data_IF_747400602300
#
_entry.id   IF_747400602300
#
_cell.length_a   1.000
_cell.length_b   1.000
_cell.length_c   1.000
_cell.angle_alpha   90.00
_cell.angle_beta   90.00
_cell.angle_gamma   90.00
#
_symmetry.space_group_name_H-M   'P 1'
#
loop_
_entity.id
_entity.type
_entity.pdbx_description
1 polymer ?
#
# COMPACT_ATOMS: atom_id res chain seq x y z
N UNK A 1 -10.67 59.93 -1.91
CA UNK A 1 -9.27 60.30 -0.76
C UNK A 1 -8.31 59.02 -1.79
N UNK A 2 -7.45 59.93 -2.35
CA UNK A 2 -5.49 59.35 -2.89
C UNK A 2 -4.82 58.56 -1.04
N UNK A 3 -4.26 57.53 -1.48
CA UNK A 3 -3.57 56.43 -0.89
C UNK A 3 -2.04 56.65 -1.35
N UNK A 4 -1.25 56.56 -0.74
CA UNK A 4 0.18 56.85 -0.85
C UNK A 4 0.62 55.29 -0.78
N UNK A 5 1.65 55.10 -1.44
CA UNK A 5 2.50 53.89 -1.20
C UNK A 5 3.85 54.57 -1.26
N UNK A 6 4.14 53.31 -0.43
CA UNK A 6 5.81 53.26 -0.10
C UNK A 6 6.69 51.88 -0.47
N UNK A 7 7.73 51.67 -1.32
CA UNK A 7 7.96 50.32 -1.24
C UNK A 7 9.25 50.16 -0.30
N UNK A 8 9.18 49.07 0.90
CA UNK A 8 10.68 48.43 1.16
C UNK A 8 11.58 48.31 0.65
N UNK A 9 13.14 48.93 0.73
CA UNK A 9 14.33 48.64 0.00
C UNK A 9 14.48 46.95 -0.11
N UNK A 10 14.49 46.95 1.53
CA UNK A 10 15.04 45.38 1.37
C UNK A 10 14.02 43.80 1.14
N UNK A 11 13.00 44.43 1.56
CA UNK A 11 12.15 43.27 1.20
C UNK A 11 10.96 43.53 -0.25
N UNK A 12 11.59 44.74 -0.89
CA UNK A 12 10.68 45.12 -1.53
C UNK A 12 8.89 44.94 -1.62
N UNK A 13 8.64 44.72 -0.90
CA UNK A 13 7.20 44.94 -0.21
C UNK A 13 6.53 46.16 -0.48
N UNK A 14 5.74 46.41 -0.83
CA UNK A 14 4.81 47.40 -0.85
C UNK A 14 3.57 47.81 0.15
N UNK A 15 4.01 49.16 0.72
CA UNK A 15 3.32 49.26 2.02
C UNK A 15 2.51 50.45 1.99
N UNK A 16 1.05 50.33 2.03
CA UNK A 16 0.41 52.18 2.25
C UNK A 16 0.60 52.63 3.51
N UNK A 17 0.97 54.18 2.95
CA UNK A 17 1.26 55.10 3.58
C UNK A 17 0.14 56.32 3.85
N UNK A 18 0.00 56.99 5.48
CA UNK A 18 -1.45 57.71 5.04
C UNK A 18 -0.91 59.04 5.97
N UNK A 19 -0.30 60.02 5.64
CA UNK A 19 0.25 61.10 6.49
C UNK A 19 -0.32 61.49 7.76
N UNK A 20 -1.73 61.08 8.22
CA UNK A 20 -2.37 61.05 9.41
C UNK A 20 -1.98 60.08 10.16
N UNK A 21 -1.91 59.07 10.12
CA UNK A 21 -1.54 57.92 10.85
C UNK A 21 0.01 57.44 10.94
N UNK A 22 0.85 58.85 11.07
CA UNK A 22 2.08 58.24 10.97
C UNK A 22 2.95 56.98 10.49
N UNK A 23 4.19 57.42 10.77
CA UNK A 23 5.15 56.00 10.37
C UNK A 23 4.86 54.38 11.07
N UNK A 24 3.99 54.25 12.18
CA UNK A 24 3.65 53.15 12.40
C UNK A 24 3.51 51.34 11.63
N UNK A 25 3.10 51.75 10.24
CA UNK A 25 3.08 50.76 9.39
C UNK A 25 4.15 50.56 9.12
N UNK A 26 5.17 51.10 8.57
CA UNK A 26 6.72 51.31 8.70
C UNK A 26 7.24 50.89 9.46
N UNK A 27 7.20 51.04 10.91
CA UNK A 27 7.86 50.76 12.05
C UNK A 27 7.63 48.71 12.59
N UNK A 28 6.43 48.32 12.45
CA UNK A 28 5.76 46.69 12.34
C UNK A 28 6.47 46.48 11.06
N UNK A 29 6.46 46.86 9.86
CA UNK A 29 7.40 46.60 8.68
C UNK A 29 8.72 46.48 9.36
N UNK A 30 9.50 46.79 9.55
CA UNK A 30 10.69 46.83 10.16
C UNK A 30 10.87 45.85 10.96
N UNK A 31 10.34 45.88 12.08
CA UNK A 31 10.55 44.39 12.83
C UNK A 31 10.32 43.34 12.33
N UNK A 32 9.55 43.15 11.27
CA UNK A 32 9.03 41.84 10.61
C UNK A 32 10.09 41.49 9.72
N UNK A 33 10.36 42.59 8.89
CA UNK A 33 11.54 42.68 7.64
C UNK A 33 13.07 42.53 7.83
N UNK A 34 13.29 42.83 9.70
CA UNK A 34 14.45 41.80 9.60
C UNK A 34 14.70 41.04 10.31
N UNK A 35 13.78 40.09 10.33
CA UNK A 35 13.61 38.44 10.83
C UNK A 35 13.65 37.82 9.40
N UNK A 36 13.32 38.65 8.09
CA UNK A 36 13.17 37.60 6.92
C UNK A 36 14.87 38.11 6.22
N UNK A 37 15.42 39.40 7.28
CA UNK A 37 16.32 39.37 5.88
C UNK A 37 17.66 38.72 6.69
N UNK A 38 17.52 38.39 8.16
CA UNK A 38 18.13 37.54 8.80
C UNK A 38 17.90 35.59 8.35
N UNK A 39 17.48 35.57 7.33
CA UNK A 39 16.98 34.08 6.52
C UNK A 39 17.39 34.09 4.86
N UNK A 40 17.66 35.38 4.84
CA UNK A 40 18.29 36.00 3.17
C UNK A 40 19.94 35.49 2.68
N UNK A 41 20.94 35.53 4.18
CA UNK A 41 22.20 35.20 3.88
C UNK A 41 22.29 33.59 3.44
N UNK A 42 21.38 32.35 3.90
CA UNK A 42 21.57 31.40 3.93
C UNK A 42 21.22 30.26 2.41
N UNK A 43 21.78 30.79 1.24
CA UNK A 43 21.16 30.23 -0.28
C UNK A 43 20.69 28.88 0.59
N UNK A 44 19.01 29.32 -0.24
CA UNK A 44 17.96 28.01 -0.16
C UNK A 44 17.12 28.87 -1.05
N UNK A 45 17.74 28.72 -2.50
CA UNK A 45 16.56 28.91 -3.19
C UNK A 45 15.22 28.02 -3.31
N UNK A 46 14.47 28.86 -2.57
CA UNK A 46 13.11 27.50 -3.08
C UNK A 46 12.62 27.32 -4.28
N UNK A 47 13.26 26.17 -4.84
CA UNK A 47 12.59 25.28 -6.00
C UNK A 47 11.42 24.95 -6.04
N UNK A 48 10.65 25.15 -6.98
CA UNK A 48 8.91 25.43 -6.87
C UNK A 48 8.79 23.63 -7.04
N UNK A 49 9.38 22.91 -6.34
CA UNK A 49 8.90 21.51 -6.07
C UNK A 49 8.48 21.97 -4.94
N UNK A 50 8.64 22.56 -3.48
CA UNK A 50 7.40 22.87 -2.34
C UNK A 50 5.87 23.30 -2.92
N UNK A 51 5.73 23.90 -4.31
CA UNK A 51 3.95 23.33 -4.59
C UNK A 51 3.67 21.72 -4.70
N UNK A 52 4.40 21.08 -5.65
CA UNK A 52 3.74 20.10 -5.98
C UNK A 52 3.94 19.04 -5.07
N UNK A 53 4.43 19.60 -3.79
CA UNK A 53 4.31 18.43 -2.70
C UNK A 53 2.56 18.65 -1.59
N UNK A 54 2.17 19.76 -1.72
CA UNK A 54 0.91 19.83 -1.57
C UNK A 54 -0.54 18.90 -1.85
N UNK A 55 -0.61 18.63 -2.95
CA UNK A 55 -1.56 17.95 -3.61
C UNK A 55 -1.59 16.53 -3.67
N UNK A 56 -0.97 15.99 -2.68
CA UNK A 56 -0.81 14.70 -2.33
C UNK A 56 -1.52 14.69 -0.67
N UNK A 57 -2.70 14.35 -0.94
CA UNK A 57 -3.38 13.24 -0.25
C UNK A 57 -2.79 12.55 0.44
N UNK A 58 -2.06 12.19 1.13
CA UNK A 58 -1.11 11.03 2.05
C UNK A 58 -1.92 10.27 2.31
N UNK A 59 -3.16 9.29 1.68
CA UNK A 59 -3.42 8.19 2.15
C UNK A 59 -2.24 7.06 2.13
N UNK A 60 -1.30 6.93 1.65
CA UNK A 60 -0.79 5.91 1.37
C UNK A 60 0.63 6.01 1.15
N UNK A 61 1.38 7.05 1.63
CA UNK A 61 2.59 7.56 1.11
C UNK A 61 3.55 6.60 2.56
N UNK A 62 4.34 5.63 2.08
CA UNK A 62 5.41 4.83 2.77
C UNK A 62 6.74 6.15 2.36
N UNK A 63 7.65 6.66 3.78
CA UNK A 63 8.81 6.88 3.13
C UNK A 63 9.77 6.10 2.95
N UNK A 64 10.87 6.29 2.00
CA UNK A 64 11.40 5.81 1.23
C UNK A 64 12.69 5.04 2.22
N UNK A 65 12.81 5.33 3.77
CA UNK A 65 13.84 4.74 4.26
C UNK A 65 12.65 3.20 4.73
N UNK A 66 11.73 3.58 4.99
CA UNK A 66 10.65 2.25 5.41
C UNK A 66 10.53 1.16 4.03
N UNK A 67 10.75 1.88 2.75
CA UNK A 67 10.33 0.84 1.73
C UNK A 67 11.79 0.27 1.40
N UNK A 68 13.13 0.54 1.98
CA UNK A 68 14.25 0.38 1.41
C UNK A 68 14.67 -1.08 2.75
N UNK A 69 13.77 -1.14 3.64
CA UNK A 69 13.98 -1.47 4.98
C UNK A 69 12.77 -2.58 4.28
N UNK A 70 11.86 -2.69 4.00
CA UNK A 70 11.16 -3.95 3.94
C UNK A 70 11.02 -4.59 2.77
N UNK A 71 12.13 -4.16 1.27
CA UNK A 71 12.92 -4.39 0.55
C UNK A 71 13.80 -5.46 0.95
N UNK A 72 14.67 -4.98 1.71
CA UNK A 72 15.91 -5.95 2.77
C UNK A 72 15.05 -7.05 2.99
N UNK A 73 14.33 -6.78 3.88
CA UNK A 73 13.59 -8.04 4.82
C UNK A 73 12.74 -9.27 3.53
N UNK A 74 12.01 -8.68 2.02
CA UNK A 74 11.81 -9.63 1.14
C UNK A 74 12.96 -10.30 0.74
N UNK A 75 13.97 -9.27 0.25
CA UNK A 75 15.48 -10.71 -0.15
C UNK A 75 15.79 -11.13 0.76
N UNK A 76 16.00 -10.80 1.81
CA UNK A 76 16.42 -12.22 2.72
C UNK A 76 15.32 -13.41 3.07
N UNK A 77 14.10 -12.95 2.92
CA UNK A 77 13.16 -13.99 3.14
C UNK A 77 13.20 -14.73 1.74
N UNK A 78 12.94 -14.33 0.81
CA UNK A 78 13.43 -14.39 -0.81
C UNK A 78 14.50 -16.00 -0.67
N UNK A 79 15.98 -15.26 -0.64
CA UNK A 79 16.79 -16.24 -0.27
C UNK A 79 16.89 -17.18 0.93
N UNK A 80 16.70 -16.90 1.67
CA UNK A 80 16.79 -17.59 2.57
C UNK A 80 15.32 -19.45 2.94
N UNK A 81 14.35 -18.78 2.29
CA UNK A 81 13.40 -20.28 1.88
C UNK A 81 13.55 -20.30 0.75
N UNK A 82 13.89 -20.20 -0.31
CA UNK A 82 14.36 -20.32 -1.39
C UNK A 82 13.36 -20.68 -2.64
N UNK A 83 12.65 -18.87 -2.29
CA UNK A 83 11.36 -18.54 -2.78
C UNK A 83 11.57 -17.96 -4.39
N UNK A 84 10.49 -18.47 -5.36
CA UNK A 84 10.67 -17.31 -6.57
C UNK A 84 10.22 -15.82 -6.00
N UNK A 85 10.56 -15.03 -6.82
CA UNK A 85 10.47 -13.53 -6.36
C UNK A 85 8.92 -13.25 -6.83
N UNK A 86 8.29 -13.81 -7.91
CA UNK A 86 6.88 -13.88 -7.87
C UNK A 86 5.92 -13.94 -6.66
N UNK A 87 6.55 -14.76 -5.47
CA UNK A 87 5.86 -14.67 -4.53
C UNK A 87 5.45 -13.39 -3.60
N UNK A 88 6.42 -12.33 -3.95
CA UNK A 88 5.98 -11.16 -2.92
C UNK A 88 4.77 -10.38 -4.05
N UNK A 89 4.47 -10.53 -5.02
CA UNK A 89 3.65 -10.25 -6.23
C UNK A 89 1.88 -11.21 -5.98
N UNK A 90 2.15 -12.21 -5.43
CA UNK A 90 1.22 -13.00 -4.97
C UNK A 90 0.09 -12.80 -3.90
N UNK A 91 -1.28 -12.23 -4.87
CA UNK A 91 -2.67 -11.80 -3.68
C UNK A 91 -2.78 -12.44 -2.16
N UNK A 92 -2.37 -13.64 -2.14
CA UNK A 92 -2.33 -14.81 -0.88
C UNK A 92 -1.10 -14.02 0.08
N UNK A 93 -0.07 -13.26 -0.64
CA UNK A 93 1.18 -12.73 0.22
C UNK A 93 0.54 -11.49 0.82
N UNK A 94 -0.23 -10.63 -0.49
CA UNK A 94 -0.58 -9.54 0.15
C UNK A 94 -1.43 -9.64 1.11
N UNK A 95 -2.53 -10.34 1.10
CA UNK A 95 -3.73 -10.56 2.18
C UNK A 95 -3.02 -10.60 3.43
N UNK A 96 -1.76 -11.12 3.90
CA UNK A 96 -1.34 -11.77 5.09
C UNK A 96 -0.90 -10.71 5.29
N UNK A 97 0.25 -10.09 4.61
CA UNK A 97 1.04 -8.16 5.10
C UNK A 97 -0.18 -7.26 5.67
N UNK A 98 -1.32 -7.51 4.76
CA UNK A 98 -2.49 -6.58 5.09
C UNK A 98 -3.16 -6.96 5.99
N UNK A 99 -3.57 -8.06 6.72
CA UNK A 99 -4.17 -8.86 7.79
C UNK A 99 -3.14 -8.46 9.04
N UNK A 100 -1.91 -8.65 8.90
CA UNK A 100 -0.70 -8.63 9.69
C UNK A 100 -0.51 -6.78 9.94
N UNK A 101 -0.86 -6.02 9.13
CA UNK A 101 -0.49 -4.82 9.65
C UNK A 101 -2.29 -4.71 10.40
N UNK A 102 -3.03 -4.68 10.03
CA UNK A 102 -4.27 -4.46 11.06
C UNK A 102 -4.59 -5.04 12.18
N UNK A 103 -3.75 -6.00 12.01
CA UNK A 103 -3.70 -6.68 13.82
C UNK A 103 -2.94 -6.03 14.71
N UNK A 104 -1.55 -5.87 13.95
CA UNK A 104 -0.43 -4.73 15.16
C UNK A 104 -1.10 -3.46 15.27
N UNK A 105 -1.80 -2.58 14.00
CA UNK A 105 -2.41 -1.56 14.49
C UNK A 105 -3.65 -1.49 15.32
N UNK A 106 -4.22 -2.58 15.39
CA UNK A 106 -5.17 -2.63 16.84
C UNK A 106 -4.73 -3.23 17.78
N UNK A 107 -3.36 -3.73 18.02
CA UNK A 107 -2.56 -3.80 19.54
C UNK A 107 -1.82 -3.46 19.90
N UNK A 108 -1.00 -2.47 19.18
CA UNK A 108 -0.02 -1.50 19.57
C UNK A 108 -0.20 -0.02 20.38
N UNK A 109 -1.58 -0.08 20.39
CA UNK A 109 -2.80 1.08 21.44
C UNK A 109 -2.30 0.16 22.92
N UNK A 110 -1.60 -1.28 23.01
CA UNK A 110 -1.34 -1.81 24.25
C UNK A 110 -0.40 -2.78 24.92
N UNK A 111 0.21 -2.84 24.08
CA UNK A 111 1.47 -4.10 23.97
C UNK A 111 1.99 -4.02 22.56
N UNK A 112 3.69 -4.98 23.39
CA UNK A 112 4.66 -5.01 22.28
C UNK A 112 4.12 -6.56 21.79
N UNK A 113 4.44 -6.99 20.29
CA UNK A 113 3.68 -7.75 19.88
C UNK A 113 4.47 -8.72 19.29
N UNK A 114 5.17 -10.00 19.70
CA UNK A 114 6.03 -10.70 18.68
C UNK A 114 5.68 -11.60 17.98
N UNK A 115 6.49 -11.43 16.17
CA UNK A 115 5.92 -12.01 15.51
C UNK A 115 5.66 -13.32 15.45
N UNK A 116 6.91 -14.06 16.30
CA UNK A 116 6.53 -15.12 16.55
C UNK A 116 5.23 -16.14 17.37
N UNK A 117 4.34 -15.29 18.46
CA UNK A 117 3.33 -15.45 18.78
C UNK A 117 2.37 -15.11 17.22
N UNK A 118 2.33 -14.13 16.72
CA UNK A 118 1.66 -13.82 15.05
C UNK A 118 1.27 -15.28 14.79
N UNK A 119 2.19 -15.48 14.12
CA UNK A 119 2.34 -16.72 13.18
C UNK A 119 1.90 -18.02 13.60
N UNK A 120 1.06 -18.82 13.41
CA UNK A 120 0.57 -19.89 13.79
C UNK A 120 1.23 -21.41 13.38
N UNK A 121 1.43 -22.12 14.05
CA UNK A 121 2.30 -23.00 13.71
C UNK A 121 2.08 -24.22 12.60
N UNK A 122 2.59 -24.67 11.83
CA UNK A 122 2.42 -25.40 10.34
C UNK A 122 1.10 -26.44 10.76
N UNK A 123 1.34 -27.36 11.71
CA UNK A 123 0.25 -27.99 11.94
C UNK A 123 -1.47 -27.32 12.65
N UNK A 124 -1.26 -26.10 12.99
CA UNK A 124 -2.31 -25.50 13.22
C UNK A 124 -2.77 -25.30 11.53
N UNK A 125 -1.71 -24.68 10.60
CA UNK A 125 -2.20 -24.40 9.79
C UNK A 125 -3.24 -25.77 8.69
N UNK A 126 -2.11 -26.46 8.43
CA UNK A 126 -2.74 -28.02 7.91
C UNK A 126 -4.41 -28.19 8.08
N UNK A 127 -4.56 -28.33 9.72
CA UNK A 127 -6.13 -28.31 10.11
C UNK A 127 -6.50 -27.39 9.93
N UNK A 128 -6.43 -26.29 9.55
CA UNK A 128 -7.33 -25.12 9.18
C UNK A 128 -7.54 -25.38 7.53
N UNK A 129 -6.82 -25.55 7.41
CA UNK A 129 -6.63 -25.93 5.52
C UNK A 129 -7.65 -26.83 5.36
N UNK A 130 -7.39 -28.34 5.75
CA UNK A 130 -8.92 -29.11 5.84
C UNK A 130 -10.39 -28.51 6.36
N UNK A 131 -10.64 -27.88 7.62
CA UNK A 131 -12.02 -27.19 7.39
C UNK A 131 -12.20 -26.25 6.15
N UNK A 132 -11.15 -25.47 5.51
CA UNK A 132 -11.69 -24.53 4.50
C UNK A 132 -12.13 -25.42 3.59
N UNK A 133 -11.43 -26.63 3.53
CA UNK A 133 -11.55 -26.97 2.19
C UNK A 133 -12.50 -27.52 2.30
N UNK A 134 -12.98 -28.47 3.74
CA UNK A 134 -14.19 -28.99 3.59
C UNK A 134 -16.04 -28.04 3.46
N UNK A 135 -15.40 -26.79 3.88
CA UNK A 135 -16.61 -25.61 3.69
C UNK A 135 -16.60 -25.56 2.51
N UNK A 136 -15.85 -24.95 1.79
CA UNK A 136 -15.69 -24.66 0.14
C UNK A 136 -16.21 -26.01 -0.32
N UNK A 137 -15.53 -27.15 -0.24
CA UNK A 137 -16.43 -28.41 -0.75
C UNK A 137 -18.06 -28.50 -1.27
N UNK A 138 -18.84 -28.33 0.38
CA UNK A 138 -19.97 -28.12 0.41
C UNK A 138 -20.72 -27.22 -0.38
N UNK A 139 -19.83 -25.73 -0.46
CA UNK A 139 -20.30 -24.61 -1.45
C UNK A 139 -20.51 -25.42 -2.59
N UNK A 140 -19.50 -25.46 -3.33
CA UNK A 140 -18.63 -26.12 -4.69
C UNK A 140 -20.07 -27.16 -5.17
N UNK A 141 -20.26 -28.71 -3.77
CA UNK A 141 -21.36 -29.78 -4.17
C UNK A 141 -23.21 -28.87 -4.79
N UNK A 142 -23.26 -27.99 -3.75
CA UNK A 142 -24.47 -27.28 -4.16
C UNK A 142 -24.62 -26.46 -5.16
N UNK A 143 -23.63 -25.83 -5.34
CA UNK A 143 -23.97 -24.66 -6.68
C UNK A 143 -23.65 -26.20 -7.94
N UNK A 144 -22.69 -26.73 -8.14
CA UNK A 144 -22.73 -28.22 -9.39
C UNK A 144 -24.40 -28.19 -9.18
N UNK A 145 -25.11 -28.64 -8.64
CA UNK A 145 -26.21 -29.36 -8.34
C UNK A 145 -27.12 -28.95 -9.16
N UNK A 146 -27.13 -27.17 -9.39
CA UNK A 146 -27.93 -26.26 -10.00
C UNK A 146 -27.55 -26.48 -11.33
N UNK A 147 -26.11 -26.61 -11.96
CA UNK A 147 -25.52 -26.35 -13.31
C UNK A 147 -26.30 -27.38 -13.96
N UNK A 148 -27.06 -26.95 -15.19
CA UNK A 148 -27.47 -27.66 -16.05
C UNK A 148 -26.50 -28.28 -17.26
N UNK A 149 -25.69 -27.85 -17.38
CA UNK A 149 -24.70 -27.63 -18.28
C UNK A 149 -23.36 -27.30 -17.82
N UNK A 150 -22.55 -28.64 -18.42
CA UNK A 150 -20.98 -28.35 -17.79
C UNK A 150 -20.08 -28.83 -18.96
N UNK A 151 -18.76 -28.75 -18.72
CA UNK A 151 -17.57 -29.66 -19.40
C UNK A 151 -17.05 -30.35 -18.58
N UNK A 152 -16.52 -31.37 -18.06
CA UNK A 152 -14.82 -31.58 -18.02
C UNK A 152 -14.26 -32.02 -18.70
N UNK A 153 -12.91 -31.47 -18.10
CA UNK A 153 -11.87 -31.50 -19.06
C UNK A 153 -10.87 -32.66 -18.28
N UNK A 154 -9.57 -33.37 -18.78
CA UNK A 154 -9.42 -34.00 -18.02
C UNK A 154 -7.38 -34.34 -18.86
N UNK A 155 -6.91 -33.38 -18.24
CA UNK A 155 -5.38 -33.54 -18.75
C UNK A 155 -4.63 -34.25 -17.92
N UNK A 156 -3.70 -35.54 -18.98
CA UNK A 156 -2.85 -36.47 -18.21
C UNK A 156 -1.90 -35.97 -18.51
N UNK A 157 -0.95 -36.19 -17.58
CA UNK A 157 1.19 -35.54 -17.92
C UNK A 157 1.93 -36.98 -16.88
N UNK A 158 2.91 -37.00 -17.33
CA UNK A 158 3.87 -37.27 -16.53
C UNK A 158 5.19 -36.79 -16.70
N UNK A 159 5.22 -36.25 -14.82
CA UNK A 159 6.26 -35.36 -14.36
C UNK A 159 7.43 -35.99 -14.87
N UNK A 160 8.32 -34.80 -15.78
CA UNK A 160 9.70 -35.69 -16.49
C UNK A 160 11.02 -35.97 -15.43
N UNK A 161 11.05 -35.11 -14.49
CA UNK A 161 11.90 -35.55 -13.40
C UNK A 161 11.51 -36.65 -12.28
N UNK A 162 10.10 -36.85 -11.98
CA UNK A 162 10.06 -37.56 -10.90
C UNK A 162 9.30 -39.10 -11.48
N UNK A 163 9.06 -39.07 -13.04
CA UNK A 163 8.40 -40.33 -13.66
C UNK A 163 6.37 -40.53 -13.21
N UNK A 164 6.11 -39.47 -12.10
CA UNK A 164 4.67 -40.35 -11.56
C UNK A 164 3.68 -39.29 -12.90
N UNK A 165 2.71 -39.98 -13.11
CA UNK A 165 1.63 -39.52 -13.82
C UNK A 165 1.01 -38.77 -13.26
N UNK A 166 0.35 -38.04 -13.77
CA UNK A 166 -0.98 -36.70 -13.02
C UNK A 166 -1.84 -36.94 -13.72
N UNK A 167 -2.95 -36.21 -13.26
CA UNK A 167 -4.34 -36.09 -13.92
C UNK A 167 -4.68 -34.78 -12.80
N UNK A 168 -5.20 -33.95 -13.63
CA UNK A 168 -5.81 -32.88 -13.72
C UNK A 168 -7.30 -32.59 -14.15
N UNK A 169 -8.21 -32.78 -13.20
CA UNK A 169 -9.45 -32.52 -13.51
C UNK A 169 -10.11 -31.66 -13.21
N UNK A 170 -10.39 -30.02 -14.69
CA UNK A 170 -11.23 -28.97 -14.12
C UNK A 170 -12.79 -29.26 -14.87
N UNK A 171 -13.53 -28.65 -14.24
CA UNK A 171 -14.82 -28.61 -14.36
C UNK A 171 -15.48 -26.98 -14.88
N UNK A 172 -16.01 -26.90 -15.89
CA UNK A 172 -16.28 -25.99 -16.98
C UNK A 172 -17.64 -25.49 -16.82
N UNK A 173 -17.95 -23.87 -16.31
CA UNK A 173 -19.44 -23.99 -17.03
C UNK A 173 -19.78 -22.47 -17.59
N UNK A 174 -20.54 -22.43 -18.29
CA UNK A 174 -21.09 -21.02 -18.57
C UNK A 174 -22.20 -20.57 -17.76
N UNK A 175 -21.69 -19.23 -16.74
CA UNK A 175 -23.08 -18.77 -15.73
C UNK A 175 -23.75 -18.03 -16.75
N UNK A 176 -25.12 -17.02 -16.49
CA UNK A 176 -25.82 -16.64 -16.74
C UNK A 176 -25.50 -15.19 -17.39
N UNK A 177 -24.43 -14.86 -17.00
CA UNK A 177 -23.57 -13.35 -17.36
C UNK A 177 -22.74 -14.21 -18.74
N UNK A 178 -22.59 -14.78 -19.25
CA UNK A 178 -21.97 -15.67 -20.50
C UNK A 178 -20.48 -15.80 -20.16
N UNK A 179 -20.00 -15.92 -18.90
CA UNK A 179 -18.87 -15.87 -18.51
C UNK A 179 -18.84 -17.40 -18.09
N UNK A 180 -17.63 -17.75 -18.66
CA UNK A 180 -17.03 -19.17 -18.50
C UNK A 180 -16.30 -18.99 -16.94
N UNK A 181 -17.05 -19.79 -15.95
CA UNK A 181 -16.29 -20.41 -14.91
C UNK A 181 -15.58 -21.86 -14.94
N UNK A 182 -14.05 -21.50 -14.37
CA UNK A 182 -13.58 -22.56 -13.76
C UNK A 182 -13.06 -23.21 -12.62
N UNK A 183 -13.56 -24.81 -12.06
CA UNK A 183 -12.68 -25.16 -11.24
C UNK A 183 -11.79 -26.84 -11.24
N UNK A 184 -11.00 -26.15 -10.68
CA UNK A 184 -10.01 -27.26 -10.71
C UNK A 184 -10.80 -28.15 -9.07
N UNK A 185 -10.77 -29.76 -9.67
CA UNK A 185 -10.82 -30.10 -9.01
C UNK A 185 -10.35 -31.69 -8.31
N UNK A 186 -9.01 -31.77 -8.66
CA UNK A 186 -7.97 -32.63 -8.91
C UNK A 186 -6.60 -32.14 -9.69
N UNK A 187 -5.62 -31.96 -8.83
CA UNK A 187 -4.45 -32.09 -9.37
C UNK A 187 -3.02 -33.16 -8.88
#
# INVERSE_FOLDING_TARGET
>A
MKQDYVICDSCKSLISYKAQTGTGGMQKHIECCRQISNVLDEHNESKITKYFHSTKTKSNYVPLKFKNKITNSLVEFIILNGRPFEIVNGSGFINIIECVLGVVRTLLESSTVSASNLIVDPKTLSRHIDRIYDERKCQLISLFQTIKSFIITVDFWKGYFTGVHYAGISFHHVNTQFKLNTFILCC
#
